data_IF_042226260921
#
_entry.id   IF_042226260921
#
_cell.length_a   1.000
_cell.length_b   1.000
_cell.length_c   1.000
_cell.angle_alpha   90.00
_cell.angle_beta   90.00
_cell.angle_gamma   90.00
#
_symmetry.space_group_name_H-M   'P 1'
#
loop_
_entity.id
_entity.type
_entity.pdbx_description
1 polymer ?
#
# COMPACT_ATOMS: atom_id res chain seq x y z
N UNK A 1 -30.42 19.83 -12.07
CA UNK A 1 -30.87 19.25 -12.74
C UNK A 1 -31.80 19.03 -12.31
N UNK A 2 -33.01 18.81 -13.11
CA UNK A 2 -34.26 17.95 -13.27
C UNK A 2 -34.08 16.21 -13.39
N UNK A 3 -34.12 15.59 -12.17
CA UNK A 3 -34.11 14.34 -12.26
C UNK A 3 -35.39 13.87 -12.80
N UNK A 4 -35.45 13.60 -13.63
CA UNK A 4 -36.99 13.00 -14.51
C UNK A 4 -37.00 11.69 -13.99
N UNK A 5 -38.13 11.60 -13.34
CA UNK A 5 -38.31 10.62 -12.58
C UNK A 5 -39.39 9.26 -13.52
N UNK A 6 -38.88 8.99 -13.68
CA UNK A 6 -39.43 7.39 -14.39
C UNK A 6 -40.43 6.92 -14.22
N UNK A 7 -41.07 6.58 -15.09
CA UNK A 7 -42.83 6.09 -14.57
C UNK A 7 -42.23 4.41 -13.54
N UNK A 8 -43.14 4.33 -12.61
CA UNK A 8 -43.06 3.36 -11.91
C UNK A 8 -42.67 1.98 -12.59
N UNK A 9 -43.72 1.45 -13.86
CA UNK A 9 -43.99 0.87 -14.42
C UNK A 9 -42.68 0.50 -15.67
N UNK A 10 -42.14 1.26 -16.25
CA UNK A 10 -41.13 1.63 -16.76
C UNK A 10 -39.76 1.30 -16.33
N UNK A 11 -39.64 1.21 -14.95
CA UNK A 11 -38.20 1.24 -14.23
C UNK A 11 -38.33 -0.84 -13.62
N UNK A 12 -39.80 -0.86 -13.40
CA UNK A 12 -39.65 -2.05 -13.10
C UNK A 12 -39.35 -2.92 -14.20
N UNK A 13 -40.04 -2.85 -15.66
CA UNK A 13 -39.75 -3.04 -16.69
C UNK A 13 -38.22 -3.09 -16.75
N UNK A 14 -37.69 -2.08 -17.10
CA UNK A 14 -36.11 -2.05 -17.43
C UNK A 14 -35.56 -3.32 -16.91
N UNK A 15 -36.11 -2.83 -15.18
CA UNK A 15 -35.23 -3.94 -13.89
C UNK A 15 -34.96 -5.20 -14.41
N UNK A 16 -36.06 -5.92 -14.75
CA UNK A 16 -36.26 -7.36 -15.62
C UNK A 16 -35.60 -7.74 -16.83
N UNK A 17 -35.94 -6.89 -17.12
CA UNK A 17 -35.87 -6.69 -18.91
C UNK A 17 -34.55 -5.81 -19.77
N UNK A 18 -34.25 -5.32 -19.52
CA UNK A 18 -33.17 -4.35 -19.42
C UNK A 18 -31.68 -4.85 -19.43
N UNK A 19 -30.77 -4.06 -20.41
CA UNK A 19 -29.34 -4.66 -20.27
C UNK A 19 -28.90 -4.63 -19.45
N UNK A 20 -27.92 -5.23 -18.85
CA UNK A 20 -26.97 -5.34 -17.86
C UNK A 20 -26.53 -4.02 -17.62
N UNK A 21 -26.24 -2.97 -18.20
CA UNK A 21 -25.45 -1.11 -18.26
C UNK A 21 -26.93 -0.39 -18.07
N UNK A 22 -28.12 -0.60 -18.38
CA UNK A 22 -29.17 -0.18 -17.86
C UNK A 22 -29.70 -0.69 -16.16
N UNK A 23 -29.75 -1.81 -16.11
CA UNK A 23 -29.99 -2.25 -14.75
C UNK A 23 -28.94 -2.10 -13.95
N UNK A 24 -27.77 -1.57 -14.03
CA UNK A 24 -26.84 -1.17 -13.12
C UNK A 24 -26.61 0.39 -13.10
N UNK A 25 -27.69 0.89 -13.71
CA UNK A 25 -27.57 2.68 -13.93
C UNK A 25 -29.15 2.79 -12.76
N UNK A 26 -29.60 1.84 -13.20
CA UNK A 26 -30.51 2.01 -11.87
C UNK A 26 -30.56 1.83 -11.14
N UNK A 27 -29.80 0.83 -10.68
CA UNK A 27 -29.28 0.05 -8.71
C UNK A 27 -28.74 1.15 -8.33
N UNK A 28 -28.33 2.27 -9.01
CA UNK A 28 -27.27 3.38 -8.67
C UNK A 28 -28.47 4.75 -7.98
N UNK A 29 -29.76 4.41 -9.00
CA UNK A 29 -30.33 5.60 -8.85
C UNK A 29 -30.86 5.64 -7.44
N UNK A 30 -31.27 6.93 -7.13
CA UNK A 30 -31.94 7.65 -5.62
C UNK A 30 -33.20 7.38 -5.82
N UNK A 31 -33.99 6.78 -4.55
CA UNK A 31 -35.48 6.46 -4.70
C UNK A 31 -35.91 5.31 -5.47
N UNK A 32 -35.14 4.77 -5.42
CA UNK A 32 -35.63 3.12 -6.12
C UNK A 32 -36.20 2.84 -5.50
N UNK A 33 -37.82 1.77 -5.41
CA UNK A 33 -38.41 0.86 -4.49
C UNK A 33 -37.57 -0.06 -4.02
N UNK A 34 -37.94 -0.29 -2.48
CA UNK A 34 -37.52 -1.85 -1.58
C UNK A 34 -37.14 -2.74 -2.69
N UNK A 35 -38.48 -2.81 -3.21
CA UNK A 35 -38.33 -4.52 -3.99
C UNK A 35 -38.07 -4.44 -5.03
N UNK A 36 -37.39 -3.65 -6.18
CA UNK A 36 -36.57 -3.50 -6.80
C UNK A 36 -34.84 -3.31 -6.48
N UNK A 37 -34.96 -2.66 -5.52
CA UNK A 37 -33.39 -2.58 -4.83
C UNK A 37 -32.98 -4.19 -4.39
N UNK A 38 -34.03 -4.77 -4.02
CA UNK A 38 -33.90 -5.96 -3.55
C UNK A 38 -33.71 -7.22 -4.82
N UNK A 39 -34.26 -6.73 -5.76
CA UNK A 39 -34.16 -7.46 -6.70
C UNK A 39 -32.82 -7.46 -7.52
N UNK A 40 -32.08 -6.11 -7.61
CA UNK A 40 -30.88 -6.30 -8.45
C UNK A 40 -30.02 -6.16 -7.46
N UNK A 41 -30.37 -6.34 -6.32
CA UNK A 41 -29.32 -7.18 -5.21
C UNK A 41 -28.96 -8.22 -5.73
N UNK A 42 -30.14 -9.16 -6.39
CA UNK A 42 -29.58 -10.63 -6.52
C UNK A 42 -29.53 -10.85 -8.12
N UNK A 43 -29.16 -9.77 -9.09
CA UNK A 43 -28.75 -9.59 -10.18
C UNK A 43 -28.16 -11.20 -10.56
N UNK A 44 -28.30 -11.27 -11.56
CA UNK A 44 -27.18 -12.52 -12.46
C UNK A 44 -25.72 -11.83 -12.60
N UNK A 45 -25.84 -10.32 -12.82
CA UNK A 45 -24.67 -9.44 -13.41
C UNK A 45 -23.93 -8.75 -12.33
N UNK A 46 -22.84 -8.92 -12.18
CA UNK A 46 -22.05 -8.62 -10.53
C UNK A 46 -22.12 -6.88 -10.61
N UNK A 47 -21.92 -6.77 -12.10
CA UNK A 47 -21.74 -5.37 -11.99
C UNK A 47 -22.89 -4.15 -11.58
N UNK A 48 -24.23 -5.16 -11.07
CA UNK A 48 -25.64 -4.68 -11.03
C UNK A 48 -25.36 -4.76 -9.91
N UNK A 49 -25.06 -6.24 -9.07
CA UNK A 49 -24.98 -6.36 -7.67
C UNK A 49 -23.98 -5.33 -6.79
N UNK A 50 -22.83 -4.78 -7.46
CA UNK A 50 -22.06 -4.10 -7.11
C UNK A 50 -22.49 -2.94 -6.90
N UNK A 51 -23.32 -2.33 -8.61
CA UNK A 51 -23.64 -1.23 -8.02
C UNK A 51 -25.41 -0.98 -6.88
N UNK A 52 -25.79 -1.84 -6.42
CA UNK A 52 -26.62 -1.59 -5.48
C UNK A 52 -25.91 -1.77 -4.12
N UNK A 53 -24.50 -2.97 -4.12
CA UNK A 53 -23.89 -2.96 -2.94
C UNK A 53 -23.12 -1.55 -2.16
N UNK A 54 -23.54 -0.30 -2.95
CA UNK A 54 -22.82 0.53 -2.63
C UNK A 54 -23.69 1.72 -2.23
N UNK A 55 -24.70 1.69 -2.29
CA UNK A 55 -26.30 2.43 -2.07
C UNK A 55 -25.92 2.69 -0.56
N UNK A 56 -26.33 3.83 0.21
CA UNK A 56 -26.33 4.27 1.28
C UNK A 56 -27.73 3.64 2.13
N UNK A 57 -29.16 3.58 1.43
CA UNK A 57 -30.36 3.14 2.05
C UNK A 57 -30.48 1.83 2.02
N UNK A 58 -29.22 1.07 2.31
CA UNK A 58 -29.33 -0.26 2.32
C UNK A 58 -29.73 -0.51 4.19
N UNK A 59 -30.22 -1.91 4.34
CA UNK A 59 -30.01 -2.61 5.96
C UNK A 59 -28.82 -3.40 6.00
N UNK A 60 -28.64 -3.62 6.87
CA UNK A 60 -27.21 -4.70 7.11
C UNK A 60 -27.73 -5.75 6.70
N UNK A 61 -28.97 -6.50 6.96
CA UNK A 61 -29.41 -7.69 6.21
C UNK A 61 -29.68 -7.95 4.34
N UNK A 62 -30.25 -6.71 3.98
CA UNK A 62 -29.67 -6.43 2.72
C UNK A 62 -28.71 -6.63 2.04
N UNK A 63 -27.24 -6.08 3.03
CA UNK A 63 -26.09 -6.11 3.03
C UNK A 63 -25.15 -7.77 2.51
N UNK A 64 -25.80 -8.15 3.62
CA UNK A 64 -25.15 -9.54 3.78
C UNK A 64 -25.85 -10.27 2.76
N UNK A 65 -26.69 -10.10 2.57
CA UNK A 65 -27.46 -10.96 1.14
C UNK A 65 -26.80 -10.72 -0.35
N UNK A 66 -25.98 -9.37 -0.70
CA UNK A 66 -25.42 -9.60 -1.97
C UNK A 66 -23.84 -10.19 -2.01
N UNK A 67 -24.26 -11.31 -2.95
CA UNK A 67 -23.24 -12.06 -3.52
C UNK A 67 -22.24 -10.82 -4.10
N UNK A 68 -21.00 -10.65 -3.55
CA UNK A 68 -19.85 -10.10 -4.84
C UNK A 68 -18.73 -10.80 -4.39
N UNK A 69 -17.79 -11.19 -5.45
CA UNK A 69 -16.46 -11.77 -4.86
C UNK A 69 -15.65 -10.58 -5.34
N UNK A 70 -15.19 -9.61 -3.75
CA UNK A 70 -13.87 -9.23 -4.03
C UNK A 70 -12.77 -9.12 -3.98
N UNK A 71 -11.97 -8.91 -5.68
CA UNK A 71 -10.79 -8.68 -5.71
C UNK A 71 -9.86 -8.49 -4.88
N UNK A 72 -8.84 -8.99 -3.93
CA UNK A 72 -8.49 -8.38 -2.92
C UNK A 72 -7.31 -7.14 -3.11
N UNK A 73 -6.70 -7.40 -5.22
CA UNK A 73 -5.93 -6.47 -6.03
C UNK A 73 -6.45 -5.37 -6.68
N UNK A 74 -8.46 -5.06 -6.51
CA UNK A 74 -9.00 -3.87 -6.77
C UNK A 74 -9.05 -3.15 -5.67
N UNK A 75 -8.12 -1.85 -5.77
CA UNK A 75 -8.70 -1.00 -5.05
C UNK A 75 -9.81 -0.26 -5.50
N UNK A 76 -10.97 -0.35 -4.77
CA UNK A 76 -12.51 0.30 -5.02
C UNK A 76 -11.90 1.91 -4.55
N UNK A 77 -12.27 2.79 -5.00
CA UNK A 77 -12.69 3.66 -4.70
C UNK A 77 -13.92 3.85 -3.00
N UNK A 78 -13.37 4.84 -2.06
CA UNK A 78 -14.20 5.29 -1.20
C UNK A 78 -15.94 5.25 -0.83
N UNK A 79 -16.93 4.72 -0.71
CA UNK A 79 -18.22 5.08 -0.89
C UNK A 79 -18.42 6.52 -0.04
N UNK A 80 -18.38 7.54 -0.43
CA UNK A 80 -18.51 9.00 -0.38
C UNK A 80 -19.39 8.85 0.90
N UNK A 81 -20.93 8.88 1.00
CA UNK A 81 -21.94 8.23 2.45
C UNK A 81 -21.23 8.03 3.33
N UNK A 82 -20.28 7.26 3.49
CA UNK A 82 -19.60 6.99 4.43
C UNK A 82 -18.29 7.54 4.74
N UNK A 83 -17.64 8.23 3.79
CA UNK A 83 -16.71 9.39 3.98
C UNK A 83 -17.01 10.58 4.61
N UNK A 84 -18.54 11.01 4.21
CA UNK A 84 -19.34 11.97 5.07
C UNK A 84 -19.62 11.95 6.64
N UNK A 85 -19.50 10.23 6.90
CA UNK A 85 -19.29 10.41 8.15
C UNK A 85 -18.86 9.93 9.09
N UNK A 86 -17.45 10.21 8.15
CA UNK A 86 -16.15 10.18 9.22
C UNK A 86 -15.49 11.26 10.34
N UNK A 87 -16.44 12.12 10.96
CA UNK A 87 -16.51 12.63 12.08
C UNK A 87 -17.97 12.53 12.79
N UNK A 88 -18.12 11.27 13.09
CA UNK A 88 -19.48 10.59 13.56
C UNK A 88 -18.93 9.65 14.26
N UNK A 89 -18.31 9.23 15.76
CA UNK A 89 -18.14 7.93 16.18
C UNK A 89 -19.40 7.27 16.41
N UNK A 90 -20.25 7.38 16.23
CA UNK A 90 -21.52 6.31 16.26
C UNK A 90 -21.63 5.97 15.06
N UNK A 91 -21.74 6.53 14.05
CA UNK A 91 -21.70 6.16 12.94
C UNK A 91 -20.56 4.97 12.59
N UNK A 92 -19.23 5.53 12.69
CA UNK A 92 -18.55 4.87 12.44
C UNK A 92 -18.14 3.04 13.36
N UNK A 93 -18.53 3.54 14.29
CA UNK A 93 -18.89 2.44 15.37
C UNK A 93 -19.84 0.93 14.54
N UNK A 94 -21.26 1.89 14.10
CA UNK A 94 -21.87 1.04 13.28
C UNK A 94 -21.71 0.36 12.05
N UNK A 95 -20.88 1.20 11.16
CA UNK A 95 -20.42 0.80 9.88
C UNK A 95 -19.10 0.27 10.25
N UNK A 96 -18.47 0.24 10.87
CA UNK A 96 -17.06 -1.05 11.38
C UNK A 96 -17.69 -2.20 11.41
N UNK A 97 -18.91 -2.26 11.83
CA UNK A 97 -19.51 -3.78 11.74
C UNK A 97 -20.32 -4.67 11.12
N UNK A 98 -20.05 -3.60 9.80
CA UNK A 98 -21.29 -3.67 8.42
C UNK A 98 -20.72 -5.38 7.90
N UNK A 99 -21.78 -5.97 7.47
CA UNK A 99 -21.31 -7.40 6.72
C UNK A 99 -20.76 -7.02 5.27
N UNK A 100 -20.86 -5.79 4.74
CA UNK A 100 -20.45 -5.34 3.58
C UNK A 100 -18.89 -4.69 3.48
N UNK A 101 -17.92 -5.30 2.82
CA UNK A 101 -16.25 -5.39 2.74
C UNK A 101 -16.35 -3.89 2.15
N UNK A 102 -16.81 -3.34 1.57
CA UNK A 102 -16.78 -1.54 1.05
C UNK A 102 -17.17 -0.93 1.53
N UNK A 103 -18.41 -0.93 2.88
CA UNK A 103 -18.14 -0.11 4.12
C UNK A 103 -17.34 -0.03 5.11
N UNK A 104 -16.74 -1.15 5.11
CA UNK A 104 -15.53 -1.19 5.91
C UNK A 104 -14.18 -1.07 6.03
N UNK A 105 -14.34 -1.04 4.19
CA UNK A 105 -12.37 -0.34 3.29
C UNK A 105 -12.87 1.10 3.90
N UNK A 106 -14.58 1.49 3.59
CA UNK A 106 -14.29 3.44 3.41
C UNK A 106 -14.34 3.54 5.02
N UNK A 107 -14.75 2.78 6.21
CA UNK A 107 -14.49 3.24 7.15
C UNK A 107 -13.08 3.33 7.91
N UNK A 108 -12.07 2.29 7.17
CA UNK A 108 -10.47 2.24 7.76
C UNK A 108 -10.11 3.41 6.76
N UNK A 109 -10.81 3.78 6.06
CA UNK A 109 -9.83 5.04 5.56
C UNK A 109 -10.13 6.87 6.02
N UNK A 110 -10.59 6.38 7.60
CA UNK A 110 -10.99 7.82 8.13
C UNK A 110 -9.12 8.00 8.98
N UNK A 111 -8.84 9.43 9.41
CA UNK A 111 -7.75 9.87 9.53
C UNK A 111 -7.39 9.21 11.00
N UNK A 112 -8.70 9.37 11.64
CA UNK A 112 -9.04 8.75 13.22
C UNK A 112 -10.44 8.20 13.32
N UNK A 113 -10.00 7.48 14.37
CA UNK A 113 -10.69 6.27 14.55
C UNK A 113 -10.96 6.37 16.01
N UNK A 114 -12.55 5.76 16.68
CA UNK A 114 -12.41 5.32 18.33
C UNK A 114 -11.78 4.18 18.08
N UNK A 115 -11.36 4.16 19.25
CA UNK A 115 -10.16 3.34 19.47
C UNK A 115 -10.67 1.68 19.68
N UNK A 116 -11.98 1.27 19.96
CA UNK A 116 -12.78 0.27 19.52
C UNK A 116 -12.92 -0.04 18.12
N UNK A 117 -12.93 0.90 17.43
CA UNK A 117 -13.02 0.79 15.78
C UNK A 117 -11.88 0.42 15.14
N UNK A 118 -10.85 1.10 15.44
CA UNK A 118 -9.15 0.65 15.57
C UNK A 118 -9.11 -0.76 15.81
N UNK A 119 -9.24 -1.44 16.96
CA UNK A 119 -9.52 -2.47 16.94
C UNK A 119 -9.97 -3.79 16.31
N UNK A 120 -11.60 -3.07 16.19
CA UNK A 120 -12.35 -4.23 15.26
C UNK A 120 -11.54 -4.47 13.61
N UNK A 121 -11.16 -3.23 13.26
CA UNK A 121 -10.69 -3.08 11.66
C UNK A 121 -9.40 -3.92 11.62
N UNK A 122 -8.67 -3.57 12.80
CA UNK A 122 -7.13 -4.22 12.21
C UNK A 122 -7.37 -5.90 12.67
N UNK A 123 -8.33 -6.11 13.09
CA UNK A 123 -8.74 -8.04 13.12
C UNK A 123 -9.38 -8.35 11.91
N UNK A 124 -9.75 -7.14 10.96
CA UNK A 124 -10.68 -7.71 10.09
C UNK A 124 -10.28 -8.99 9.11
N UNK A 125 -11.14 -9.65 8.53
CA UNK A 125 -10.50 -10.65 7.95
C UNK A 125 -10.34 -10.49 6.23
N UNK A 126 -11.10 -9.28 6.32
CA UNK A 126 -10.65 -8.68 4.54
C UNK A 126 -9.25 -8.17 4.95
N UNK A 127 -8.33 -8.05 4.15
CA UNK A 127 -6.80 -7.37 4.31
C UNK A 127 -6.61 -6.66 3.67
N UNK A 128 -7.28 -5.65 2.73
CA UNK A 128 -7.72 -4.92 2.00
C UNK A 128 -8.35 -3.80 3.23
N UNK A 129 -9.18 -4.14 4.42
CA UNK A 129 -9.46 -2.89 5.37
C UNK A 129 -8.39 -2.92 6.32
N UNK A 130 -7.39 -3.97 6.41
CA UNK A 130 -6.26 -3.62 7.15
C UNK A 130 -5.38 -2.62 6.62
N UNK A 131 -4.92 -3.11 5.21
CA UNK A 131 -4.32 -1.64 4.31
C UNK A 131 -4.76 -0.68 4.27
N UNK A 132 -6.05 -0.56 4.21
CA UNK A 132 -6.52 1.32 4.27
C UNK A 132 -6.49 1.88 5.91
N UNK A 133 -6.44 1.03 7.02
CA UNK A 133 -6.66 1.48 7.92
C UNK A 133 -4.56 1.68 8.36
N UNK A 134 -3.92 0.72 8.33
CA UNK A 134 -1.87 1.08 7.86
C UNK A 134 -2.00 2.77 7.13
N UNK A 135 -2.70 2.82 5.62
CA UNK A 135 -2.67 4.06 4.98
C UNK A 135 -3.17 5.10 6.03
N UNK A 136 -4.17 4.92 6.36
CA UNK A 136 -4.85 6.61 6.81
C UNK A 136 -5.13 6.90 8.29
N UNK A 137 -5.16 5.81 8.82
CA UNK A 137 -5.41 5.71 10.33
C UNK A 137 -3.84 6.44 11.33
N UNK A 138 -4.10 7.35 12.20
CA UNK A 138 -2.68 7.55 13.01
C UNK A 138 -2.59 6.66 14.05
N UNK A 139 -3.70 5.75 14.37
CA UNK A 139 -4.01 4.95 15.96
C UNK A 139 -3.78 3.86 15.35
N UNK A 140 -3.26 3.10 13.89
CA UNK A 140 -3.05 2.35 13.48
C UNK A 140 -2.12 0.94 14.08
N UNK A 141 -2.37 0.26 14.96
CA UNK A 141 -1.70 -1.18 16.10
C UNK A 141 -0.41 -1.62 14.81
N UNK A 142 1.15 -1.60 15.88
CA UNK A 142 2.20 -1.85 15.59
C UNK A 142 2.07 -3.17 14.98
N UNK A 143 1.48 -3.76 15.55
CA UNK A 143 1.25 -5.38 14.88
C UNK A 143 0.85 -5.44 13.52
N UNK A 144 -0.42 -4.75 13.99
CA UNK A 144 -1.68 -4.90 12.06
C UNK A 144 -0.48 -4.52 10.92
N UNK A 145 0.37 -3.46 11.36
CA UNK A 145 1.19 -2.20 10.81
C UNK A 145 2.61 -3.57 10.06
N UNK A 146 3.25 -4.29 10.88
CA UNK A 146 3.94 -5.32 10.79
C UNK A 146 3.19 -6.60 9.39
N UNK A 147 2.10 -6.54 9.82
CA UNK A 147 1.08 -7.55 9.46
C UNK A 147 1.27 -7.17 8.08
N UNK A 148 0.90 -5.68 7.55
CA UNK A 148 0.37 -5.51 6.36
C UNK A 148 1.89 -5.38 5.96
N UNK A 149 2.39 -4.79 5.82
CA UNK A 149 4.32 -4.23 5.67
C UNK A 149 4.62 -6.20 5.11
N UNK A 150 4.45 -6.96 5.68
CA UNK A 150 4.63 -8.56 5.51
C UNK A 150 4.65 -8.88 3.73
N UNK A 151 3.30 -8.44 3.27
CA UNK A 151 2.48 -8.79 2.05
C UNK A 151 2.57 -8.44 1.44
N UNK A 152 1.81 -6.57 1.48
CA UNK A 152 1.56 -5.05 0.63
C UNK A 152 3.36 -4.73 0.21
N UNK A 153 3.19 -4.61 -1.45
CA UNK A 153 4.39 -4.55 -2.13
C UNK A 153 4.13 -3.26 -2.93
N UNK A 154 3.08 -3.05 -2.78
CA UNK A 154 2.67 -1.85 -3.81
C UNK A 154 2.65 -0.43 -3.38
N UNK A 155 2.17 0.68 -3.83
CA UNK A 155 2.27 2.20 -3.17
C UNK A 155 0.89 2.85 -2.66
N UNK A 156 0.91 3.57 -1.74
CA UNK A 156 -0.01 3.95 -1.05
C UNK A 156 -0.29 5.26 -1.08
N UNK A 157 -1.31 6.01 -1.33
CA UNK A 157 -1.39 7.48 -1.08
C UNK A 157 -0.89 8.57 -0.13
N UNK A 158 -0.62 7.86 1.21
CA UNK A 158 0.36 8.46 2.29
C UNK A 158 1.57 7.59 1.75
N UNK A 159 2.48 8.47 1.61
CA UNK A 159 3.97 8.69 0.88
C UNK A 159 4.73 7.28 2.20
N UNK A 160 5.59 6.43 2.40
CA UNK A 160 6.16 5.73 2.88
C UNK A 160 5.43 4.98 3.80
N UNK A 161 3.78 4.96 3.83
CA UNK A 161 3.39 3.77 4.84
C UNK A 161 2.93 2.35 3.85
N UNK A 162 3.04 1.11 4.78
CA UNK A 162 3.44 1.07 6.73
C UNK A 162 4.46 1.68 7.37
N UNK A 163 5.81 1.70 6.34
CA UNK A 163 7.11 1.38 7.63
C UNK A 163 7.10 2.92 7.95
N UNK A 164 6.79 3.94 6.77
CA UNK A 164 6.64 5.51 7.60
C UNK A 164 5.66 5.79 8.16
N UNK A 165 4.75 4.79 8.66
CA UNK A 165 3.55 5.31 10.33
C UNK A 165 4.59 5.40 11.60
N UNK A 166 4.04 6.40 12.14
CA UNK A 166 4.39 6.90 13.74
C UNK A 166 4.37 5.73 14.47
N UNK A 167 3.38 4.84 14.53
CA UNK A 167 3.23 3.65 15.26
C UNK A 167 4.04 2.29 14.69
N UNK A 168 5.06 2.68 13.41
CA UNK A 168 5.55 1.19 13.41
C UNK A 168 6.82 0.89 13.82
N UNK A 169 7.02 -0.65 14.14
CA UNK A 169 8.12 -0.76 15.03
C UNK A 169 9.41 -0.24 14.85
N UNK A 170 10.16 0.18 15.19
CA UNK A 170 11.14 0.63 15.54
C UNK A 170 12.27 -0.24 16.52
N UNK A 171 12.40 -1.31 17.30
CA UNK A 171 12.95 -1.88 18.08
C UNK A 171 12.59 -3.26 17.78
N UNK A 172 13.16 -4.22 18.59
CA UNK A 172 13.22 -5.78 18.51
C UNK A 172 12.83 -6.24 17.00
N UNK A 173 13.54 -5.58 15.87
CA UNK A 173 13.59 -6.08 14.57
C UNK A 173 14.72 -6.99 13.90
N UNK A 174 15.34 -6.86 14.83
CA UNK A 174 16.41 -7.83 14.78
C UNK A 174 16.02 -9.44 15.03
N UNK A 175 14.91 -9.58 15.62
CA UNK A 175 14.02 -11.05 15.41
C UNK A 175 13.84 -11.86 14.12
N UNK A 176 13.77 -10.89 12.93
CA UNK A 176 13.42 -11.00 11.87
C UNK A 176 14.46 -11.23 10.95
N UNK A 177 15.87 -11.04 11.48
CA UNK A 177 17.00 -11.26 10.52
C UNK A 177 17.18 -12.72 9.96
N UNK A 178 16.82 -13.87 10.35
CA UNK A 178 16.69 -14.82 9.68
C UNK A 178 15.03 -15.33 8.80
N UNK A 179 14.40 -14.32 8.86
CA UNK A 179 12.73 -14.59 8.84
C UNK A 179 13.14 -14.63 7.08
N UNK A 180 12.14 -16.23 6.62
CA UNK A 180 11.72 -16.70 5.50
C UNK A 180 11.46 -15.36 4.15
N UNK A 181 10.47 -14.75 4.81
CA UNK A 181 10.34 -13.47 4.19
C UNK A 181 11.43 -12.51 3.88
N UNK A 182 12.21 -11.77 2.75
CA UNK A 182 12.92 -11.23 2.72
C UNK A 182 12.62 -9.51 3.06
N UNK A 183 11.18 -9.25 2.87
CA UNK A 183 10.59 -8.15 3.63
C UNK A 183 10.60 -7.93 4.82
N UNK A 184 10.64 -9.24 5.32
CA UNK A 184 10.86 -9.28 7.35
C UNK A 184 12.17 -8.89 7.61
N UNK A 185 13.15 -9.73 6.72
CA UNK A 185 14.57 -9.51 6.87
C UNK A 185 15.16 -8.03 6.90
N UNK A 186 14.62 -7.41 5.91
CA UNK A 186 15.12 -5.93 5.41
C UNK A 186 15.04 -5.20 7.19
N UNK A 187 14.00 -5.52 7.60
CA UNK A 187 13.38 -4.63 8.80
C UNK A 187 14.27 -4.52 10.13
N UNK A 188 15.13 -5.67 10.03
CA UNK A 188 16.65 -6.19 11.23
C UNK A 188 17.32 -4.83 10.54
N UNK A 189 17.76 -4.29 9.60
CA UNK A 189 18.59 -3.37 9.58
C UNK A 189 18.19 -1.65 10.13
N UNK A 190 16.57 -1.61 10.23
CA UNK A 190 16.11 -0.33 10.75
C UNK A 190 16.51 -0.39 12.13
N UNK A 191 16.86 -1.62 12.76
CA UNK A 191 16.46 -1.76 14.15
C UNK A 191 18.02 -0.96 15.07
N UNK A 192 17.50 -0.13 16.23
CA UNK A 192 19.09 0.84 16.52
C UNK A 192 20.21 -0.07 16.87
N UNK A 193 19.99 -1.51 17.15
CA UNK A 193 20.58 -2.58 17.84
C UNK A 193 21.39 -3.00 16.54
N UNK A 194 20.81 -2.98 15.37
CA UNK A 194 21.47 -3.55 13.88
C UNK A 194 22.98 -3.16 13.71
N UNK A 195 23.67 -4.07 13.72
CA UNK A 195 25.52 -4.21 13.59
C UNK A 195 25.87 -3.88 12.11
N UNK A 196 27.03 -3.32 11.77
CA UNK A 196 27.50 -3.28 10.87
C UNK A 196 28.13 -5.58 10.23
N UNK A 197 27.63 -6.20 11.10
CA UNK A 197 28.16 -7.40 10.21
C UNK A 197 27.00 -8.06 9.99
N UNK A 198 25.72 -7.71 10.59
CA UNK A 198 24.15 -7.71 9.94
C UNK A 198 24.49 -7.47 8.53
N UNK A 199 24.92 -5.86 8.09
CA UNK A 199 24.70 -5.23 6.90
C UNK A 199 25.66 -5.82 5.63
N UNK A 200 26.80 -6.44 6.84
CA UNK A 200 27.77 -7.38 5.57
C UNK A 200 27.09 -8.70 5.52
N UNK A 201 26.19 -9.42 6.08
CA UNK A 201 26.06 -10.33 6.18
C UNK A 201 24.40 -10.01 5.12
N UNK A 202 24.03 -9.33 4.86
CA UNK A 202 23.03 -8.79 4.15
C UNK A 202 23.22 -8.51 2.72
N UNK A 203 24.72 -7.87 2.60
CA UNK A 203 25.09 -7.50 1.16
C UNK A 203 25.13 -8.85 0.27
N UNK A 204 25.18 -10.02 1.10
CA UNK A 204 25.25 -11.27 0.57
C UNK A 204 23.65 -12.43 0.24
N UNK A 205 22.67 -11.48 1.09
CA UNK A 205 21.52 -12.28 0.81
C UNK A 205 21.20 -12.74 -0.36
N UNK A 206 20.34 -13.90 -0.57
CA UNK A 206 20.11 -14.63 -2.05
C UNK A 206 19.17 -13.56 -2.63
N UNK A 207 18.19 -13.16 -1.60
CA UNK A 207 16.91 -11.87 -2.27
C UNK A 207 17.86 -10.79 -2.50
N UNK A 208 17.09 -10.20 -3.89
CA UNK A 208 17.86 -8.71 -4.10
C UNK A 208 17.71 -7.57 -3.71
N UNK A 209 16.37 -7.60 -3.09
CA UNK A 209 16.02 -6.28 -2.54
C UNK A 209 16.95 -6.02 -1.24
N UNK A 210 16.95 -7.34 -0.03
CA UNK A 210 17.63 -7.66 0.94
C UNK A 210 19.52 -6.47 0.46
N UNK A 211 19.77 -7.01 -0.49
CA UNK A 211 21.17 -6.64 -1.20
C UNK A 211 21.43 -5.31 -1.24
N UNK A 212 20.03 -4.92 -2.18
CA UNK A 212 20.00 -3.28 -2.16
C UNK A 212 19.66 -2.52 -1.11
N UNK A 213 18.88 -3.47 0.03
CA UNK A 213 18.52 -2.81 1.31
C UNK A 213 20.17 -2.43 1.55
N UNK A 214 21.03 -3.53 1.92
CA UNK A 214 22.21 -3.38 2.22
C UNK A 214 23.14 -2.42 1.61
N UNK A 215 23.17 -2.29 0.31
CA UNK A 215 23.39 -1.69 -0.37
C UNK A 215 23.45 -0.18 -0.29
N UNK A 216 22.83 0.39 0.33
CA UNK A 216 22.20 1.59 0.71
C UNK A 216 22.15 2.22 2.25
N UNK A 217 22.84 0.80 3.12
CA UNK A 217 22.93 1.11 4.35
C UNK A 217 24.41 1.92 4.71
N UNK A 218 24.58 3.11 5.97
CA UNK A 218 25.73 3.77 5.42
C UNK A 218 26.72 2.76 6.17
N UNK A 219 27.00 1.57 6.80
CA UNK A 219 27.60 1.15 8.01
C UNK A 219 28.05 0.30 6.62
N UNK A 220 27.64 -0.38 5.63
CA UNK A 220 27.93 -1.40 4.54
C UNK A 220 29.96 -0.67 4.65
N UNK A 221 30.84 -2.00 4.65
CA UNK A 221 32.21 -1.54 4.69
C UNK A 221 32.42 -1.44 2.96
N UNK A 222 33.96 -0.54 2.44
CA UNK A 222 34.25 -0.19 1.46
C UNK A 222 34.25 -1.41 0.42
N UNK A 223 35.01 -2.42 1.20
CA UNK A 223 35.20 -3.82 0.61
C UNK A 223 33.46 -4.22 0.09
N UNK A 224 32.61 -4.64 0.59
CA UNK A 224 31.43 -5.05 0.17
C UNK A 224 30.72 -3.76 -1.11
N UNK A 225 30.59 -2.86 -0.35
CA UNK A 225 30.30 -1.73 -1.60
C UNK A 225 31.28 -2.18 -3.14
N UNK A 226 32.31 -2.22 -3.35
CA UNK A 226 33.26 -2.79 -3.73
C UNK A 226 32.66 -3.76 -4.91
N UNK A 227 32.59 -5.24 -4.39
CA UNK A 227 32.28 -6.67 -4.54
C UNK A 227 30.46 -6.08 -5.17
N UNK A 228 29.89 -5.51 -4.69
CA UNK A 228 28.12 -5.09 -5.03
C UNK A 228 28.21 -4.31 -6.45
N UNK A 229 29.53 -3.46 -6.75
CA UNK A 229 29.41 -3.02 -8.06
C UNK A 229 29.13 -4.08 -9.30
N UNK A 230 29.68 -5.76 -8.85
CA UNK A 230 29.50 -6.78 -9.93
C UNK A 230 28.31 -7.47 -9.21
N UNK A 231 27.13 -7.18 -8.96
CA UNK A 231 25.49 -7.49 -8.68
C UNK A 231 25.22 -8.12 -10.08
N UNK A 232 24.66 -8.91 -10.13
CA UNK A 232 23.69 -8.79 -11.33
C UNK A 232 22.54 -8.01 -11.68
N UNK A 233 22.06 -7.17 -10.58
CA UNK A 233 21.27 -6.39 -10.22
C UNK A 233 21.59 -5.19 -10.78
N UNK A 234 21.29 -4.58 -11.76
CA UNK A 234 21.38 -2.89 -11.99
C UNK A 234 21.23 -1.88 -10.78
N UNK A 235 20.24 -1.90 -10.32
CA UNK A 235 19.77 -1.27 -8.96
C UNK A 235 20.71 -1.21 -8.21
N UNK A 236 21.53 -2.53 -7.49
CA UNK A 236 22.37 -2.53 -6.50
C UNK A 236 23.38 -1.90 -6.82
N UNK A 237 24.18 -2.59 -8.61
CA UNK A 237 25.11 -2.31 -8.46
C UNK A 237 25.27 -0.24 -8.71
N UNK A 238 24.09 0.25 -9.21
CA UNK A 238 23.70 1.80 -9.05
C UNK A 238 23.68 2.30 -7.40
N UNK A 239 23.22 1.37 -6.63
CA UNK A 239 23.05 1.74 -5.23
C UNK A 239 24.86 1.96 -4.63
N UNK A 240 25.50 0.67 -4.74
CA UNK A 240 26.83 0.87 -4.51
C UNK A 240 28.11 1.78 -5.02
N UNK A 241 27.23 2.12 -6.45
CA UNK A 241 28.44 2.89 -7.05
C UNK A 241 28.06 4.61 -6.33
N UNK A 242 26.83 4.82 -5.91
CA UNK A 242 26.33 6.02 -4.81
C UNK A 242 27.12 5.66 -3.50
N UNK A 243 27.57 4.95 -3.25
CA UNK A 243 27.76 4.24 -1.60
C UNK A 243 29.15 4.63 -1.14
N UNK A 244 28.52 5.78 -0.11
CA UNK A 244 29.55 6.74 -0.12
C UNK A 244 30.93 6.27 1.00
N UNK A 245 31.19 5.16 0.85
CA UNK A 245 32.22 4.26 1.27
C UNK A 245 33.19 3.93 0.22
N UNK A 246 32.83 4.14 -0.67
CA UNK A 246 33.25 3.65 -2.14
C UNK A 246 34.10 4.38 -2.06
N UNK A 247 36.03 3.89 -2.49
CA UNK A 247 37.13 4.37 -2.61
C UNK A 247 36.77 5.14 -3.93
N UNK A 248 37.45 6.14 -3.80
CA UNK A 248 37.73 7.60 -4.54
C UNK A 248 38.28 6.69 -6.00
N UNK A 249 39.65 5.93 -5.96
CA UNK A 249 40.16 5.24 -7.25
C UNK A 249 39.34 4.68 -7.56
N UNK A 250 38.51 3.53 -6.90
CA UNK A 250 37.50 2.65 -7.73
C UNK A 250 36.54 3.71 -8.50
N UNK A 251 36.18 4.87 -8.06
CA UNK A 251 35.13 5.58 -8.96
C UNK A 251 36.07 6.49 -10.04
N UNK A 252 36.97 6.42 -9.99
CA UNK A 252 37.50 6.88 -11.47
C UNK A 252 38.45 6.14 -11.94
N UNK A 253 38.72 5.02 -12.04
CA UNK A 253 38.39 3.67 -12.58
C UNK A 253 36.88 3.32 -13.43
N UNK A 254 36.10 3.80 -12.93
CA UNK A 254 35.22 2.74 -13.33
C UNK A 254 34.49 4.02 -14.45
N UNK A 255 34.33 4.86 -14.10
CA UNK A 255 34.03 6.46 -14.93
C UNK A 255 35.41 6.70 -16.36
N UNK A 256 36.62 6.10 -16.32
CA UNK A 256 37.48 5.73 -17.11
C UNK A 256 37.33 4.70 -18.13
N UNK A 257 36.28 3.67 -17.93
CA UNK A 257 35.85 2.93 -18.28
C UNK A 257 34.44 3.23 -19.62
N UNK A 258 34.86 2.85 -20.99
CA UNK A 258 34.09 3.66 -21.60
C UNK A 258 32.72 2.73 -22.18
N UNK A 259 32.84 1.64 -21.47
CA UNK A 259 31.45 0.11 -21.65
C UNK A 259 30.54 0.99 -20.50
N UNK A 260 30.93 1.76 -19.72
CA UNK A 260 30.19 2.18 -18.36
C UNK A 260 30.03 3.92 -18.30
N UNK A 261 30.02 4.11 -19.48
CA UNK A 261 30.12 5.91 -19.69
C UNK A 261 28.72 5.84 -20.38
N UNK A 262 27.50 5.93 -19.65
CA UNK A 262 26.65 6.73 -19.88
C UNK A 262 27.02 7.96 -18.45
N UNK A 263 27.00 9.10 -18.64
CA UNK A 263 26.93 9.89 -17.87
C UNK A 263 25.67 10.46 -17.42
N UNK A 264 24.82 9.64 -17.11
CA UNK A 264 24.01 9.81 -15.89
C UNK A 264 24.13 10.98 -15.12
N UNK A 265 24.10 12.15 -15.06
CA UNK A 265 24.46 13.32 -13.91
C UNK A 265 25.23 12.80 -12.13
N UNK A 266 26.06 13.10 -12.31
CA UNK A 266 26.77 12.78 -11.12
C UNK A 266 26.37 12.94 -9.66
N UNK A 267 25.82 12.61 -9.42
CA UNK A 267 25.12 13.67 -7.69
C UNK A 267 26.03 13.90 -7.37
N UNK A 268 25.57 15.40 -6.61
CA UNK A 268 26.55 16.67 -5.84
C UNK A 268 27.73 15.57 -4.88
N UNK A 269 27.07 14.73 -3.88
CA UNK A 269 28.24 14.36 -3.26
C UNK A 269 29.40 13.64 -4.10
N UNK A 270 29.13 12.94 -5.29
CA UNK A 270 30.17 12.17 -5.69
C UNK A 270 30.96 13.70 -6.41
N UNK A 271 30.48 14.51 -7.06
CA UNK A 271 31.09 15.80 -7.71
C UNK A 271 32.22 16.44 -6.67
N UNK A 272 30.90 16.84 -5.24
CA UNK A 272 32.45 17.18 -4.14
C UNK A 272 33.16 16.02 -4.26
N UNK A 273 32.92 14.96 -3.96
CA UNK A 273 34.25 14.03 -3.24
C UNK A 273 35.58 13.51 -4.11
N UNK A 274 34.83 14.21 -5.70
CA UNK A 274 35.45 13.76 -6.80
C UNK A 274 36.48 15.31 -6.76
N UNK A 275 36.02 16.34 -6.90
CA UNK A 275 36.61 18.03 -6.53
C UNK A 275 37.73 17.88 -5.56
N UNK A 276 37.49 17.02 -4.24
CA UNK A 276 38.72 17.11 -3.45
C UNK A 276 39.63 16.02 -3.82
N UNK A 277 39.76 15.24 -4.61
CA UNK A 277 40.55 14.51 -4.69
C UNK A 277 41.36 15.20 -6.15
N UNK A 278 41.03 16.15 -6.76
CA UNK A 278 41.72 16.76 -7.89
C UNK A 278 42.53 17.44 -7.07
N UNK A 279 43.90 17.34 -7.96
CA UNK A 279 45.11 18.60 -7.31
C UNK A 279 44.67 19.77 -7.46
N UNK A 280 44.98 20.92 -6.75
CA UNK A 280 44.68 22.38 -6.82
C UNK A 280 45.14 22.78 -8.11
N UNK A 281 44.71 23.20 -9.09
CA UNK A 281 44.56 23.72 -10.19
C UNK A 281 45.80 24.76 -10.23
N UNK A 282 46.95 24.26 -10.62
CA UNK A 282 48.61 25.36 -10.63
C UNK A 282 48.10 26.65 -11.68
#
# INVERSE_FOLDING_TARGET
MKTCRLERDLVEHLSHHGDPVLRRSLAGSPGLDPDLVALLGRDQDESVRFAVSKRPDLTEEQRAGIDIDFDPRLHHYPLDWVTDLHDDPAALRRLAASAHPLVRRSVARAKRLPPDVVELLARDEDRVVQLFLAESCDDAPADMLLRVWQWWTGSLSAPDRPHGHPNFPRHDLLRHADDPNPRMRQLALDDPESTPELVERFSRDPDEEVRYRAAKDPRLTAASAVRLLDDPHGHIRQAAFWHARLPARVIVRLLRDPDTAEPAALPVPVMKRMLQLLPPLS
#
